data_IF_312813867536
#
_entry.id   IF_312813867536
#
_cell.length_a   1.000
_cell.length_b   1.000
_cell.length_c   1.000
_cell.angle_alpha   90.00
_cell.angle_beta   90.00
_cell.angle_gamma   90.00
#
_symmetry.space_group_name_H-M   'P 1'
#
loop_
_entity.id
_entity.type
_entity.pdbx_description
1 polymer ?
#
# COMPACT_ATOMS: atom_id res chain seq x y z
N UNK A 1 -10.14 -26.14 -2.27
CA UNK A 1 -10.24 -25.10 -3.02
C UNK A 1 -8.75 -24.86 -3.12
N UNK A 2 -7.55 -23.84 -3.71
CA UNK A 2 -6.37 -23.68 -3.20
C UNK A 2 -6.69 -22.53 -3.01
N UNK A 3 -5.97 -21.81 -2.13
CA UNK A 3 -5.98 -19.93 -1.60
C UNK A 3 -4.74 -19.67 -2.69
N UNK A 4 -5.41 -18.39 -3.01
CA UNK A 4 -5.22 -17.71 -3.41
C UNK A 4 -4.83 -16.25 -2.72
N UNK A 5 -3.85 -15.69 -3.15
CA UNK A 5 -3.00 -14.45 -2.70
C UNK A 5 -3.42 -13.34 -2.74
N UNK A 6 -3.67 -12.47 -1.44
CA UNK A 6 -4.72 -11.43 -1.32
C UNK A 6 -4.01 -9.74 -2.08
N UNK A 7 -4.38 -9.11 -2.09
CA UNK A 7 -3.93 -7.77 -2.62
C UNK A 7 -4.26 -6.84 -1.35
N UNK A 8 -3.28 -6.66 -0.53
CA UNK A 8 -3.48 -5.50 0.80
C UNK A 8 -3.85 -4.19 0.29
N UNK A 9 -3.40 -3.38 -0.42
CA UNK A 9 -3.47 -2.02 -0.59
C UNK A 9 -2.98 -2.06 -1.94
N UNK A 10 -3.00 -0.75 -2.83
CA UNK A 10 -3.16 -0.43 -4.22
C UNK A 10 -2.41 1.40 -3.47
N UNK A 11 -1.78 1.99 -4.23
CA UNK A 11 -0.36 3.03 -3.75
C UNK A 11 -0.49 3.91 -5.28
N UNK A 12 -1.40 5.04 -5.57
CA UNK A 12 -1.07 6.03 -6.69
C UNK A 12 -0.78 7.17 -6.50
N UNK A 13 0.00 7.59 -7.30
CA UNK A 13 0.96 9.01 -7.03
C UNK A 13 -0.49 10.00 -7.51
N UNK A 14 -0.43 11.04 -6.07
CA UNK A 14 -1.35 12.50 -6.38
C UNK A 14 -0.73 13.43 -6.53
N UNK A 15 -1.12 14.96 -6.71
CA UNK A 15 -0.43 15.88 -6.46
C UNK A 15 -0.93 16.54 -5.23
N UNK A 16 -1.82 16.14 -4.10
CA UNK A 16 -2.23 16.86 -3.22
C UNK A 16 -2.82 15.98 -2.32
N UNK A 17 -2.37 15.08 -1.34
CA UNK A 17 -3.04 14.69 -0.34
C UNK A 17 -4.47 14.83 -0.11
N UNK A 18 -4.62 16.07 0.53
CA UNK A 18 -5.42 16.68 1.43
C UNK A 18 -6.75 17.05 0.23
N UNK A 19 -6.47 17.16 -0.87
CA UNK A 19 -7.52 17.48 -2.31
C UNK A 19 -8.28 16.04 -2.36
N UNK A 20 -6.92 15.07 -2.68
CA UNK A 20 -7.17 13.63 -2.85
C UNK A 20 -8.13 12.70 -1.68
N UNK A 21 -7.65 13.33 -0.89
CA UNK A 21 -8.65 12.25 0.49
C UNK A 21 -10.08 12.80 0.47
N UNK A 22 -10.01 14.71 0.44
CA UNK A 22 -11.29 14.88 0.34
C UNK A 22 -11.96 14.61 -0.91
N UNK A 23 -11.40 14.06 -2.21
CA UNK A 23 -11.99 13.74 -3.46
C UNK A 23 -13.20 12.71 -3.09
N UNK A 24 -12.18 11.62 -2.40
CA UNK A 24 -12.96 10.11 -2.66
C UNK A 24 -13.57 9.97 -1.22
N UNK A 25 -13.10 10.51 0.21
CA UNK A 25 -14.05 10.46 1.03
C UNK A 25 -15.67 10.78 0.80
N UNK A 26 -16.04 12.13 -0.22
CA UNK A 26 -16.93 12.55 -0.63
C UNK A 26 -17.67 11.87 -1.82
N UNK A 27 -17.27 11.17 -2.51
CA UNK A 27 -17.86 10.59 -3.40
C UNK A 27 -18.18 8.70 -3.04
N UNK A 28 -17.40 8.12 -2.08
CA UNK A 28 -16.89 7.04 -1.73
C UNK A 28 -17.37 6.69 -0.18
N UNK A 29 -18.08 5.73 0.02
CA UNK A 29 -18.10 5.31 1.33
C UNK A 29 -16.57 4.17 1.53
N UNK A 30 -15.88 5.17 2.62
CA UNK A 30 -14.49 4.77 2.77
C UNK A 30 -14.14 5.20 3.64
N UNK A 31 -12.88 4.89 4.70
CA UNK A 31 -12.44 5.09 5.84
C UNK A 31 -11.11 5.57 5.77
N UNK A 32 -10.77 7.24 6.66
CA UNK A 32 -9.57 7.46 6.68
C UNK A 32 -8.64 6.67 7.58
N UNK A 33 -7.67 5.77 7.42
CA UNK A 33 -6.95 5.30 8.11
C UNK A 33 -6.24 6.31 8.78
N UNK A 34 -5.24 6.81 8.00
CA UNK A 34 -4.04 7.75 7.98
C UNK A 34 -4.26 8.72 7.32
N UNK A 35 -3.73 10.13 7.10
CA UNK A 35 -3.55 11.30 6.82
C UNK A 35 -2.25 12.39 7.12
N UNK A 36 -1.34 12.64 6.46
CA UNK A 36 -0.31 13.51 6.90
C UNK A 36 -0.33 14.24 5.65
N UNK A 37 0.74 15.42 4.88
CA UNK A 37 1.42 15.90 4.05
C UNK A 37 1.45 15.27 3.06
N UNK A 38 2.30 14.09 3.58
CA UNK A 38 3.26 13.04 2.83
C UNK A 38 2.50 11.96 2.29
N UNK A 39 1.62 11.20 2.85
CA UNK A 39 0.72 10.54 2.34
C UNK A 39 -0.77 10.23 3.15
N UNK A 40 -1.58 9.43 2.35
CA UNK A 40 -3.36 9.12 2.94
C UNK A 40 -3.38 7.79 2.25
N UNK A 41 -4.27 7.24 3.50
CA UNK A 41 -4.58 5.86 3.35
C UNK A 41 -5.61 5.49 4.08
N UNK A 42 -6.72 5.47 2.92
CA UNK A 42 -8.31 4.82 2.93
C UNK A 42 -8.44 3.33 3.07
N UNK A 43 -9.16 2.72 3.69
CA UNK A 43 -9.99 1.93 3.86
C UNK A 43 -11.22 1.42 3.14
N UNK A 44 -11.61 1.12 1.82
CA UNK A 44 -12.40 0.31 1.10
C UNK A 44 -12.87 -0.90 1.63
N UNK A 45 -13.86 -1.39 1.62
CA UNK A 45 -14.40 -2.66 1.90
C UNK A 45 -13.78 -4.00 1.94
N UNK A 46 -12.76 -4.51 0.50
CA UNK A 46 -12.25 -5.31 0.24
C UNK A 46 -10.70 -4.88 -0.03
N UNK A 47 -9.96 -3.97 -0.02
CA UNK A 47 -8.60 -3.49 0.37
C UNK A 47 -8.44 -2.04 0.61
N UNK A 48 -6.83 -1.85 0.89
CA UNK A 48 -7.07 -0.13 1.15
C UNK A 48 -6.40 0.68 0.08
N UNK A 49 -6.53 2.20 -0.17
CA UNK A 49 -5.97 2.90 -1.51
C UNK A 49 -4.59 3.94 -0.29
N UNK A 50 -3.98 4.06 -0.85
CA UNK A 50 -2.73 4.76 -0.48
C UNK A 50 -2.88 6.29 -1.60
N UNK A 51 -2.39 7.18 -0.99
CA UNK A 51 -2.40 8.46 -1.64
C UNK A 51 -0.86 8.81 -1.57
N UNK A 52 0.50 8.94 -2.43
CA UNK A 52 1.57 8.99 -2.24
C UNK A 52 2.03 10.18 -3.21
N UNK A 53 2.86 11.00 -2.57
CA UNK A 53 3.36 12.41 -3.61
C UNK A 53 5.01 11.38 -4.94
N UNK A 54 4.84 11.62 -5.47
CA UNK A 54 5.78 11.15 -6.95
C UNK A 54 7.37 11.05 -6.51
N UNK A 55 7.42 12.22 -5.43
CA UNK A 55 9.24 12.38 -5.10
C UNK A 55 9.52 11.64 -4.43
N UNK A 56 8.34 11.38 -3.51
CA UNK A 56 8.78 10.09 -2.13
C UNK A 56 8.44 8.82 -1.99
N UNK A 57 7.67 8.35 -2.67
CA UNK A 57 7.33 6.82 -3.10
C UNK A 57 6.61 6.30 -4.48
N UNK A 58 7.25 5.38 -5.16
CA UNK A 58 6.70 4.83 -6.53
C UNK A 58 5.20 4.34 -6.12
N UNK A 59 4.23 4.45 -6.97
CA UNK A 59 2.73 3.99 -7.43
C UNK A 59 3.43 2.28 -7.12
N UNK A 60 2.94 1.85 -6.39
CA UNK A 60 2.46 0.07 -6.44
C UNK A 60 1.59 -0.58 -5.87
N UNK A 61 1.42 -1.97 -5.96
CA UNK A 61 0.28 -2.44 -5.24
C UNK A 61 1.15 -3.49 -4.73
N UNK A 62 0.95 -3.89 -3.05
CA UNK A 62 0.83 -4.34 -2.48
C UNK A 62 0.39 -6.33 -2.07
N UNK A 63 1.14 -7.24 -2.31
CA UNK A 63 0.36 -8.24 -2.04
C UNK A 63 1.01 -9.13 -0.87
N UNK A 64 -0.17 -9.75 0.36
CA UNK A 64 0.19 -10.01 1.43
C UNK A 64 0.78 -11.68 0.81
N UNK A 65 1.80 -12.36 1.68
CA UNK A 65 3.08 -13.37 2.04
C UNK A 65 3.50 -13.49 2.91
N UNK A 66 2.49 -14.67 3.21
CA UNK A 66 2.70 -15.71 4.59
C UNK A 66 4.06 -15.75 4.81
N UNK A 67 5.21 -16.94 3.76
CA UNK A 67 6.34 -16.78 3.82
C UNK A 67 7.10 -16.07 3.47
N UNK A 68 7.28 -14.74 3.54
CA UNK A 68 8.13 -13.04 3.20
C UNK A 68 8.94 -13.64 4.15
N UNK A 69 10.04 -14.23 4.30
CA UNK A 69 11.38 -14.16 5.67
C UNK A 69 11.96 -12.93 5.61
N UNK A 70 12.22 -12.92 7.19
CA UNK A 70 13.37 -11.66 7.69
C UNK A 70 14.57 -12.03 7.22
N UNK A 71 15.06 -11.21 6.47
CA UNK A 71 16.54 -11.16 5.95
C UNK A 71 16.84 -9.77 5.55
N UNK A 72 18.49 -9.93 5.18
CA UNK A 72 18.57 -8.79 4.94
C UNK A 72 17.92 -7.69 3.69
N UNK A 73 17.18 -8.49 3.01
CA UNK A 73 16.41 -7.77 1.44
C UNK A 73 15.28 -7.34 1.71
N UNK A 74 14.94 -7.48 3.18
CA UNK A 74 13.42 -6.92 3.65
C UNK A 74 13.58 -5.37 4.55
N UNK A 75 13.06 -4.81 4.29
CA UNK A 75 12.50 -3.52 5.03
C UNK A 75 11.67 -3.75 6.52
N UNK A 76 11.82 -3.79 7.20
CA UNK A 76 11.23 -3.89 8.64
C UNK A 76 10.19 -2.06 8.88
N UNK A 77 9.22 -1.95 8.81
CA UNK A 77 8.70 -1.03 8.62
C UNK A 77 8.69 -0.53 10.46
N UNK A 78 7.66 0.46 10.69
CA UNK A 78 7.57 0.86 11.97
C UNK A 78 6.43 0.25 12.90
N UNK A 79 5.41 -0.36 12.28
CA UNK A 79 4.19 -0.90 12.42
C UNK A 79 4.37 -2.37 12.53
N UNK A 80 5.65 -2.76 12.40
CA UNK A 80 6.18 -4.19 12.63
C UNK A 80 6.48 -4.46 11.28
N UNK A 81 5.58 -4.71 10.65
CA UNK A 81 5.43 -5.32 9.26
C UNK A 81 6.85 -5.32 8.16
N UNK A 82 7.10 -6.58 7.70
CA UNK A 82 8.05 -6.62 6.74
C UNK A 82 7.87 -6.54 5.50
N UNK A 83 8.25 -5.82 4.56
CA UNK A 83 8.48 -5.86 3.20
C UNK A 83 9.19 -5.81 2.25
N UNK A 84 9.28 -6.38 1.01
CA UNK A 84 10.19 -6.13 -0.26
C UNK A 84 9.34 -5.70 -1.31
N UNK A 85 10.30 -4.79 -1.88
CA UNK A 85 9.60 -4.36 -3.66
C UNK A 85 10.55 -4.86 -4.47
N UNK A 86 9.65 -5.43 -5.16
CA UNK A 86 9.94 -6.08 -6.89
C UNK A 86 9.31 -6.01 -8.36
N UNK A 87 9.73 -5.45 -9.33
CA UNK A 87 9.16 -5.51 -10.11
C UNK A 87 8.99 -6.74 -10.99
N UNK A 88 7.52 -6.27 -11.75
CA UNK A 88 6.85 -6.88 -12.79
C UNK A 88 7.80 -7.13 -14.24
N UNK A 89 7.63 -8.04 -14.98
CA UNK A 89 8.11 -8.15 -16.36
C UNK A 89 8.09 -6.94 -17.34
N UNK A 90 7.25 -5.67 -17.13
CA UNK A 90 7.14 -4.87 -17.48
C UNK A 90 7.56 -2.94 -16.26
N UNK A 91 7.80 -3.92 -15.08
CA UNK A 91 8.75 -2.15 -14.90
C UNK A 91 7.64 -1.75 -13.50
N UNK A 92 6.41 -2.38 -13.19
CA UNK A 92 5.87 -1.99 -12.56
C UNK A 92 6.17 -2.32 -10.50
N UNK A 93 6.04 -1.65 -10.25
CA UNK A 93 6.52 -1.63 -9.13
C UNK A 93 5.36 -3.15 -7.78
N UNK A 94 6.05 -3.90 -7.14
CA UNK A 94 4.82 -4.63 -6.51
C UNK A 94 5.68 -4.90 -4.72
N UNK A 95 4.93 -4.38 -3.69
CA UNK A 95 5.49 -4.29 -2.76
C UNK A 95 4.84 -6.21 -2.20
N UNK A 96 6.07 -7.12 -1.81
CA UNK A 96 5.39 -8.18 -1.23
C UNK A 96 5.20 -7.63 0.33
N UNK A 97 4.25 -8.21 1.06
CA UNK A 97 4.34 -7.59 2.57
C UNK A 97 3.80 -8.57 3.34
N UNK A 98 4.46 -8.66 4.77
CA UNK A 98 4.14 -9.43 5.79
C UNK A 98 3.57 -8.37 7.12
N UNK A 99 2.25 -8.68 7.82
CA UNK A 99 2.24 -8.43 8.81
C UNK A 99 2.75 -8.65 9.93
N UNK A 100 3.20 -8.54 11.01
CA UNK A 100 3.28 -9.35 12.10
C UNK A 100 2.29 -9.77 12.52
N UNK A 101 2.28 -11.17 13.14
CA UNK A 101 1.10 -11.86 14.16
C UNK A 101 0.81 -11.24 15.27
#
# INVERSE_FOLDING_TARGET
MEKLDTIDHIAIQVNDIKKSVEFYTNRFKCKVLYQDESWGFLEFENTKLAFVKKEQHPFHFAILKENLENNDEVVKHRDGSISKYVKDIDGNNIELLKYNE
#
